data_IF_689477782422
#
_entry.id   IF_689477782422
#
_cell.length_a   1.000
_cell.length_b   1.000
_cell.length_c   1.000
_cell.angle_alpha   90.00
_cell.angle_beta   90.00
_cell.angle_gamma   90.00
#
_symmetry.space_group_name_H-M   'P 1'
#
loop_
_entity.id
_entity.type
_entity.pdbx_description
1 polymer ?
#
# COMPACT_ATOMS: atom_id res chain seq x y z
N UNK A 1 61.66 -33.20 6.96
CA UNK A 1 61.02 -31.77 7.18
C UNK A 1 59.91 -31.64 6.04
N UNK A 2 60.66 -31.38 5.01
CA UNK A 2 60.12 -30.87 3.67
C UNK A 2 58.37 -31.58 3.19
N UNK A 3 58.00 -32.87 3.70
CA UNK A 3 56.96 -33.74 3.67
C UNK A 3 55.76 -33.02 4.88
N UNK A 4 56.38 -32.41 6.43
CA UNK A 4 55.38 -32.18 6.67
C UNK A 4 55.33 -30.75 6.38
N UNK A 5 55.41 -29.61 5.83
CA UNK A 5 55.43 -28.32 5.14
C UNK A 5 54.15 -28.14 4.30
N UNK A 6 54.23 -29.48 3.38
CA UNK A 6 53.58 -29.87 1.97
C UNK A 6 52.26 -30.06 2.22
N UNK A 7 52.06 -31.21 3.36
CA UNK A 7 51.04 -31.38 4.14
C UNK A 7 50.20 -30.59 4.40
N UNK A 8 50.93 -29.60 5.44
CA UNK A 8 50.13 -28.40 6.17
C UNK A 8 49.52 -27.55 5.08
N UNK A 9 50.20 -27.28 3.74
CA UNK A 9 49.99 -25.88 2.97
C UNK A 9 49.11 -26.69 2.07
N UNK A 10 49.02 -28.37 1.93
CA UNK A 10 47.49 -28.47 1.33
C UNK A 10 46.72 -28.66 1.99
N UNK A 11 46.52 -28.65 3.39
CA UNK A 11 45.48 -28.82 4.28
C UNK A 11 44.82 -27.49 4.16
N UNK A 12 45.37 -26.56 4.12
CA UNK A 12 45.09 -25.06 4.37
C UNK A 12 44.43 -24.56 2.95
N UNK A 13 45.07 -24.96 1.92
CA UNK A 13 44.20 -24.72 0.71
C UNK A 13 43.16 -25.70 0.48
N UNK A 14 42.64 -26.59 0.87
CA UNK A 14 41.68 -27.04 0.90
C UNK A 14 40.24 -26.35 1.73
N UNK A 15 40.62 -26.20 2.59
CA UNK A 15 39.98 -25.36 3.93
C UNK A 15 39.83 -24.22 3.06
N UNK A 16 40.51 -23.36 2.60
CA UNK A 16 40.05 -22.03 1.79
C UNK A 16 39.36 -22.37 0.55
N UNK A 17 39.50 -23.09 -0.05
CA UNK A 17 38.49 -23.62 -1.05
C UNK A 17 36.94 -23.99 -0.66
N UNK A 18 36.60 -24.63 0.43
CA UNK A 18 35.78 -24.95 1.09
C UNK A 18 35.08 -23.86 1.90
N UNK A 19 36.18 -22.73 2.50
CA UNK A 19 35.08 -21.87 3.11
C UNK A 19 34.56 -20.91 1.80
N UNK A 20 35.24 -20.75 0.51
CA UNK A 20 35.00 -19.87 -0.99
C UNK A 20 33.66 -20.68 -1.07
N UNK A 21 33.18 -21.78 -1.09
CA UNK A 21 32.13 -22.40 -1.64
C UNK A 21 31.42 -22.13 -0.85
N UNK A 22 31.31 -22.68 0.29
CA UNK A 22 30.30 -21.86 1.62
C UNK A 22 30.23 -20.67 1.74
N UNK A 23 30.70 -19.22 1.50
CA UNK A 23 30.43 -17.98 1.54
C UNK A 23 29.82 -18.04 0.28
N UNK A 24 30.05 -18.28 -0.68
CA UNK A 24 29.34 -18.31 -2.48
C UNK A 24 27.63 -19.25 -1.99
N UNK A 25 27.71 -20.26 -1.56
CA UNK A 25 26.07 -20.99 -1.19
C UNK A 25 25.34 -19.70 -0.21
N UNK A 26 26.23 -19.40 0.98
CA UNK A 26 25.66 -18.49 1.84
C UNK A 26 25.17 -17.11 1.32
N UNK A 27 25.89 -16.65 0.42
CA UNK A 27 25.28 -15.28 -0.30
C UNK A 27 24.07 -15.70 -1.40
N UNK A 28 24.36 -16.57 -2.38
CA UNK A 28 23.00 -17.25 -2.97
C UNK A 28 21.82 -17.62 -2.39
N UNK A 29 21.81 -18.22 -1.28
CA UNK A 29 20.36 -18.43 -0.22
C UNK A 29 20.28 -17.01 0.12
N UNK A 30 21.33 -15.85 0.83
CA UNK A 30 20.64 -15.09 1.08
C UNK A 30 20.24 -14.07 0.07
N UNK A 31 20.28 -14.33 -1.00
CA UNK A 31 19.70 -13.65 -2.20
C UNK A 31 18.43 -14.10 -2.24
N UNK A 32 18.47 -15.26 -2.92
CA UNK A 32 16.89 -15.99 -2.98
C UNK A 32 15.78 -15.75 -1.61
N UNK A 33 16.74 -15.87 -0.50
CA UNK A 33 15.74 -15.51 0.54
C UNK A 33 15.03 -14.02 0.83
N UNK A 34 16.22 -13.11 0.23
CA UNK A 34 16.25 -11.88 0.09
C UNK A 34 14.63 -11.19 -0.74
N UNK A 35 15.00 -12.37 -1.81
CA UNK A 35 13.65 -12.24 -3.24
C UNK A 35 12.67 -12.66 -2.63
N UNK A 36 12.44 -13.82 -1.91
CA UNK A 36 10.97 -14.32 -1.14
C UNK A 36 10.68 -13.16 -0.20
N UNK A 37 11.80 -12.77 0.78
CA UNK A 37 11.35 -12.23 1.60
C UNK A 37 10.39 -10.53 0.95
N UNK A 38 10.61 -9.87 0.10
CA UNK A 38 10.15 -9.11 -0.72
C UNK A 38 9.29 -8.79 -1.38
N UNK A 39 9.39 -10.21 -1.62
CA UNK A 39 7.81 -10.91 -2.52
C UNK A 39 6.32 -10.67 -1.56
N UNK A 40 7.00 -11.47 -0.56
CA UNK A 40 6.01 -11.91 0.24
C UNK A 40 5.70 -10.29 0.85
N UNK A 41 6.71 -9.52 1.02
CA UNK A 41 6.14 -8.33 1.88
C UNK A 41 5.19 -7.60 0.76
N UNK A 42 5.53 -7.17 -0.45
CA UNK A 42 4.95 -6.39 -1.61
C UNK A 42 3.70 -7.46 -1.70
N UNK A 43 3.20 -8.53 -1.85
CA UNK A 43 1.84 -8.72 -1.83
C UNK A 43 0.71 -8.89 -0.77
N UNK A 44 1.58 -9.10 0.54
CA UNK A 44 0.64 -8.50 1.34
C UNK A 44 0.32 -7.40 1.52
N UNK A 45 1.21 -6.50 1.01
CA UNK A 45 0.52 -4.97 1.30
C UNK A 45 -0.42 -4.70 0.16
N UNK A 46 -0.03 -5.29 -1.35
CA UNK A 46 -1.02 -4.79 -1.82
C UNK A 46 -2.30 -6.03 -1.97
N UNK A 47 -2.48 -7.11 -1.64
CA UNK A 47 -3.81 -7.71 -1.29
C UNK A 47 -4.02 -6.77 0.05
N UNK A 48 -3.67 -6.23 0.88
CA UNK A 48 -4.31 -5.17 2.45
C UNK A 48 -5.21 -3.86 1.40
N UNK A 49 -4.59 -3.29 0.56
CA UNK A 49 -5.19 -1.91 -0.08
C UNK A 49 -6.20 -2.15 -1.08
N UNK A 50 -5.94 -3.41 -1.93
CA UNK A 50 -7.11 -3.60 -2.70
C UNK A 50 -8.56 -4.22 -1.37
N UNK A 51 -7.95 -5.05 -0.47
CA UNK A 51 -9.03 -5.29 0.52
C UNK A 51 -9.78 -4.24 0.96
N UNK A 52 -8.88 -3.18 1.24
CA UNK A 52 -9.67 -1.81 2.16
C UNK A 52 -10.32 -1.14 1.01
N UNK A 53 -9.58 -0.87 -0.50
CA UNK A 53 -10.74 -0.54 -1.62
C UNK A 53 -12.19 -1.25 -1.96
N UNK A 54 -12.41 -2.39 -1.72
CA UNK A 54 -13.48 -3.38 -1.88
C UNK A 54 -14.11 -3.00 -0.80
N UNK A 55 -13.84 -3.07 0.54
CA UNK A 55 -14.64 -2.13 1.55
C UNK A 55 -15.28 -1.08 1.58
N UNK A 56 -14.65 0.13 1.16
CA UNK A 56 -15.05 0.89 0.91
C UNK A 56 -16.06 1.14 -0.55
N UNK A 57 -15.48 0.93 -1.50
CA UNK A 57 -16.89 0.37 -2.66
C UNK A 57 -17.66 -0.26 -2.02
N UNK A 58 -17.80 -0.77 -1.15
CA UNK A 58 -19.11 -1.89 -1.21
C UNK A 58 -19.82 -0.85 0.01
N UNK A 59 -18.96 -0.18 0.88
CA UNK A 59 -19.65 0.54 1.81
C UNK A 59 -20.34 1.95 1.22
N UNK A 60 -19.73 2.57 -0.01
CA UNK A 60 -20.50 3.51 -0.88
C UNK A 60 -21.59 2.87 -1.66
N UNK A 61 -21.92 1.39 -2.22
CA UNK A 61 -22.79 0.90 -2.56
C UNK A 61 -24.16 0.84 -1.40
N UNK A 62 -23.63 0.26 -0.48
CA UNK A 62 -24.65 0.29 1.09
C UNK A 62 -25.17 1.24 1.08
N UNK A 63 -24.96 2.57 0.97
CA UNK A 63 -25.43 3.91 1.69
C UNK A 63 -25.85 4.24 0.01
N UNK A 64 -25.40 4.17 -1.21
CA UNK A 64 -26.07 5.07 -2.29
C UNK A 64 -27.15 4.22 -3.49
N UNK A 65 -27.04 2.98 -2.94
CA UNK A 65 -27.60 2.04 -3.99
C UNK A 65 -27.14 2.03 -5.31
N UNK A 66 -25.70 2.97 -5.39
CA UNK A 66 -25.26 2.77 -6.28
C UNK A 66 -24.56 1.41 -7.15
N UNK A 67 -25.30 1.00 -8.45
CA UNK A 67 -24.95 -0.24 -9.48
C UNK A 67 -23.92 0.07 -9.93
N UNK A 68 -23.45 0.79 -10.03
CA UNK A 68 -22.20 1.15 -11.06
C UNK A 68 -21.58 3.05 -10.68
N UNK A 69 -20.39 3.45 -10.30
CA UNK A 69 -19.98 4.44 -10.14
C UNK A 69 -18.48 4.74 -10.09
N UNK A 70 -17.78 5.66 -10.55
CA UNK A 70 -15.87 6.03 -10.06
C UNK A 70 -16.25 7.01 -9.04
N UNK A 71 -15.13 6.93 -8.50
CA UNK A 71 -14.33 8.16 -7.15
C UNK A 71 -12.84 8.20 -7.23
N UNK A 72 -12.65 9.19 -6.78
CA UNK A 72 -11.31 9.59 -6.80
C UNK A 72 -11.24 10.40 -5.11
N UNK A 73 -10.25 10.26 -5.04
CA UNK A 73 -9.29 10.88 -4.06
C UNK A 73 -9.05 11.87 -4.21
N UNK A 74 -9.14 13.26 -3.26
CA UNK A 74 -9.23 14.38 -3.32
C UNK A 74 -8.63 15.03 -2.29
N UNK A 75 -8.08 14.36 -1.71
CA UNK A 75 -7.82 14.88 0.27
C UNK A 75 -7.95 14.37 1.28
N UNK A 76 -7.47 15.02 2.24
CA UNK A 76 -8.11 15.29 3.75
C UNK A 76 -7.80 16.40 4.17
N UNK A 77 -9.29 16.32 5.12
CA UNK A 77 -9.46 18.24 5.63
C UNK A 77 -9.88 18.01 6.96
N UNK A 78 -10.06 18.87 7.68
CA UNK A 78 -10.71 18.77 9.02
C UNK A 78 -11.95 18.90 8.49
N UNK A 79 -12.91 18.17 9.40
CA UNK A 79 -14.19 18.46 9.61
C UNK A 79 -14.26 19.02 10.66
N UNK A 80 -14.57 20.32 11.08
CA UNK A 80 -14.64 21.52 12.35
C UNK A 80 -15.81 20.60 13.05
N UNK A 81 -16.71 19.43 13.11
CA UNK A 81 -17.91 19.44 13.48
C UNK A 81 -17.48 17.91 14.11
N UNK A 82 -16.46 17.04 13.85
CA UNK A 82 -16.48 15.51 14.53
C UNK A 82 -14.66 15.19 14.78
N UNK A 83 -14.00 16.16 15.05
CA UNK A 83 -12.44 15.73 16.21
C UNK A 83 -11.70 14.74 15.48
N UNK A 84 -11.66 14.80 13.70
CA UNK A 84 -10.69 14.11 12.84
C UNK A 84 -10.54 14.90 11.58
N UNK A 85 -9.62 14.08 10.76
CA UNK A 85 -9.28 14.68 9.36
C UNK A 85 -9.60 13.27 8.45
N UNK A 86 -10.97 13.57 8.36
CA UNK A 86 -11.51 12.71 6.88
C UNK A 86 -11.18 12.97 6.09
N UNK A 87 -11.11 12.01 5.02
CA UNK A 87 -10.56 11.47 3.42
C UNK A 87 -12.16 11.89 2.87
N UNK A 88 -12.19 12.87 1.88
CA UNK A 88 -12.50 13.07 0.71
C UNK A 88 -12.54 12.64 -0.58
N UNK A 89 -13.56 12.05 -1.09
CA UNK A 89 -13.60 11.55 -2.20
C UNK A 89 -14.66 11.95 -3.35
N UNK A 90 -14.31 12.13 -4.64
CA UNK A 90 -15.08 12.86 -5.32
C UNK A 90 -15.63 11.43 -6.08
N UNK A 91 -17.42 11.20 -5.82
CA UNK A 91 -17.86 10.64 -6.97
C UNK A 91 -18.94 10.66 -8.11
N UNK A 92 -18.78 9.98 -8.81
CA UNK A 92 -19.68 9.90 -10.29
C UNK A 92 -20.43 8.69 -10.33
N UNK A 93 -21.67 9.14 -10.40
CA UNK A 93 -22.70 7.63 -10.44
C UNK A 93 -22.84 7.67 -11.94
N UNK A 94 -22.45 8.13 -13.09
CA UNK A 94 -22.98 8.54 -14.66
C UNK A 94 -23.89 9.53 -14.67
N UNK A 95 -24.71 9.74 -14.04
CA UNK A 95 -25.44 10.93 -13.69
C UNK A 95 -25.17 12.51 -13.09
N UNK A 96 -24.74 11.92 -11.67
CA UNK A 96 -24.45 13.54 -11.30
C UNK A 96 -22.93 13.13 -10.46
N UNK A 97 -23.18 14.29 -9.50
CA UNK A 97 -21.20 14.38 -9.02
C UNK A 97 -21.84 14.31 -7.24
N UNK A 98 -21.09 13.90 -6.37
CA UNK A 98 -21.03 13.70 -5.19
C UNK A 98 -19.98 13.69 -4.33
N UNK A 99 -20.06 14.28 -3.21
CA UNK A 99 -18.61 14.11 -2.02
C UNK A 99 -18.78 13.30 -1.18
N UNK A 100 -17.72 12.23 -1.35
CA UNK A 100 -18.21 11.62 -0.08
C UNK A 100 -17.08 12.13 1.11
N UNK A 101 -17.64 11.76 2.53
CA UNK A 101 -16.78 11.97 2.96
C UNK A 101 -16.66 10.42 4.23
N UNK A 102 -15.33 9.99 4.35
CA UNK A 102 -14.92 8.77 4.43
C UNK A 102 -14.25 8.82 6.01
N UNK A 103 -14.45 8.16 6.93
CA UNK A 103 -13.20 8.35 7.74
C UNK A 103 -11.94 7.66 7.67
N UNK A 104 -11.25 8.43 8.45
CA UNK A 104 -9.59 8.15 8.36
C UNK A 104 -9.24 6.73 7.96
N UNK A 105 -9.84 5.57 8.74
CA UNK A 105 -9.88 4.03 8.38
C UNK A 105 -10.20 3.98 6.99
N UNK A 106 -10.54 5.10 5.76
CA UNK A 106 -10.47 4.51 4.33
C UNK A 106 -11.49 3.83 4.37
N UNK A 107 -12.67 3.53 5.06
CA UNK A 107 -13.84 2.58 4.80
C UNK A 107 -15.06 3.05 5.12
N UNK A 108 -15.33 3.29 5.79
CA UNK A 108 -16.36 4.33 6.69
C UNK A 108 -16.68 5.34 6.02
N UNK A 109 -18.18 5.20 5.34
CA UNK A 109 -18.24 6.54 4.54
C UNK A 109 -19.31 7.04 5.70
N UNK A 110 -19.57 8.42 5.77
CA UNK A 110 -19.91 9.06 7.23
C UNK A 110 -21.13 9.68 6.44
N UNK A 111 -21.03 10.52 5.08
CA UNK A 111 -22.05 11.24 4.42
C UNK A 111 -21.74 11.11 2.70
N UNK A 112 -22.70 11.23 2.57
CA UNK A 112 -22.92 11.38 0.38
C UNK A 112 -23.69 12.69 0.17
N UNK A 113 -22.60 13.21 0.15
CA UNK A 113 -23.23 15.27 -0.49
C UNK A 113 -23.45 15.20 -2.08
N UNK A 114 -24.75 15.86 -2.64
CA UNK A 114 -24.75 15.94 -4.08
C UNK A 114 -24.01 17.36 -4.22
N UNK A 115 -23.72 17.04 -5.40
CA UNK A 115 -23.07 18.41 -6.19
C UNK A 115 -23.48 19.00 -7.65
N UNK A 116 -23.92 20.27 -7.55
CA UNK A 116 -24.53 20.26 -9.23
C UNK A 116 -23.42 20.23 -10.03
N UNK A 117 -22.06 20.60 -9.68
CA UNK A 117 -21.49 20.24 -10.99
C UNK A 117 -19.83 19.77 -10.31
N UNK A 118 -19.19 18.97 -11.22
CA UNK A 118 -17.56 19.21 -11.07
C UNK A 118 -17.31 20.37 -11.12
N UNK A 119 -17.01 21.71 -11.28
CA UNK A 119 -17.02 23.01 -10.89
C UNK A 119 -17.02 23.26 -9.34
N UNK A 120 -17.84 23.08 -9.20
CA UNK A 120 -17.90 23.06 -7.11
C UNK A 120 -17.29 23.05 -6.39
N UNK A 121 -16.25 21.80 -6.91
CA UNK A 121 -14.83 21.21 -6.02
C UNK A 121 -14.14 22.05 -5.91
N UNK A 122 -13.88 23.17 -6.41
CA UNK A 122 -13.02 24.52 -6.16
C UNK A 122 -13.77 25.04 -4.31
N UNK A 123 -14.98 25.37 -4.44
CA UNK A 123 -16.06 25.54 -3.39
C UNK A 123 -15.54 24.50 -2.08
N UNK A 124 -15.27 23.61 -2.27
CA UNK A 124 -15.49 22.14 -1.32
C UNK A 124 -13.70 22.13 -0.70
N UNK A 125 -12.34 22.52 -1.58
CA UNK A 125 -11.61 22.57 -0.82
C UNK A 125 -11.60 23.55 0.00
N UNK A 126 -11.99 24.57 -0.06
CA UNK A 126 -12.12 25.53 0.47
C UNK A 126 -12.71 25.64 2.28
N UNK A 127 -13.93 25.02 1.62
CA UNK A 127 -15.18 24.60 2.56
C UNK A 127 -14.90 23.94 3.75
N UNK A 128 -13.56 22.64 3.10
CA UNK A 128 -13.28 21.79 4.42
C UNK A 128 -12.11 21.41 4.72
N UNK A 129 -11.13 22.74 4.21
CA UNK A 129 -9.92 22.72 4.78
C UNK A 129 -9.08 21.52 3.70
N UNK A 130 -9.21 20.50 3.14
CA UNK A 130 -8.79 20.22 1.93
C UNK A 130 -7.28 20.46 1.84
N UNK A 131 -6.42 19.76 1.95
CA UNK A 131 -4.92 19.81 1.80
C UNK A 131 -4.81 18.47 0.62
#
# INVERSE_FOLDING_TARGET
MVAVEEGSVRTQTIKEIHQKRLKRRLRTFAFFFSIIVLTIFFSLNYIGDLTRQQTLETNIQAETDWPVFLYEYIGSGSNNSWGGNPNFYLAHNGQDYYLLHVQQDNRTVEQVTPLPDRRTFAVVYDNYGIE
#
